data_IF_222691309246
#
_entry.id   IF_222691309246
#
_cell.length_a   1.000
_cell.length_b   1.000
_cell.length_c   1.000
_cell.angle_alpha   90.00
_cell.angle_beta   90.00
_cell.angle_gamma   90.00
#
_symmetry.space_group_name_H-M   'P 1'
#
loop_
_entity.id
_entity.type
_entity.pdbx_description
1 polymer ?
#
# COMPACT_ATOMS: atom_id res chain seq x y z
N UNK A 1 -26.38 4.58 2.65
CA UNK A 1 -25.86 5.50 2.38
C UNK A 1 -24.72 5.41 1.83
N UNK A 2 -23.92 5.15 1.10
CA UNK A 2 -22.85 5.07 0.04
C UNK A 2 -22.12 6.75 0.95
N UNK A 3 -20.53 6.57 1.94
CA UNK A 3 -19.70 7.36 2.12
C UNK A 3 -19.00 7.97 1.39
N UNK A 4 -18.07 9.01 1.46
CA UNK A 4 -17.64 9.44 0.61
C UNK A 4 -15.97 8.76 0.59
N UNK A 5 -15.71 9.12 -0.48
CA UNK A 5 -14.69 8.19 -1.00
C UNK A 5 -13.93 9.09 -1.90
N UNK A 6 -12.54 8.69 -2.66
CA UNK A 6 -11.25 9.49 -2.97
C UNK A 6 -10.95 8.10 -4.08
N UNK A 7 -10.70 8.54 -5.20
CA UNK A 7 -10.20 7.70 -6.32
C UNK A 7 -8.61 8.17 -6.27
N UNK A 8 -8.27 6.45 -6.37
CA UNK A 8 -6.80 6.28 -6.26
C UNK A 8 -5.87 7.11 -7.41
N UNK A 9 -6.25 7.39 -8.47
CA UNK A 9 -5.67 8.24 -9.58
C UNK A 9 -5.65 9.93 -9.55
N UNK A 10 -6.37 10.06 -8.33
CA UNK A 10 -6.61 11.71 -8.38
C UNK A 10 -5.18 11.65 -6.77
N UNK A 11 -5.25 10.75 -6.06
CA UNK A 11 -3.79 10.44 -5.08
C UNK A 11 -2.62 10.16 -5.75
N UNK A 12 -2.51 9.59 -7.19
CA UNK A 12 -1.36 9.29 -7.43
C UNK A 12 -1.26 10.62 -8.67
N UNK A 13 -1.79 11.28 -8.90
CA UNK A 13 -1.40 12.56 -9.30
C UNK A 13 -1.29 13.55 -8.17
N UNK A 14 -1.82 13.53 -7.54
CA UNK A 14 -1.48 14.63 -6.33
C UNK A 14 -0.42 14.32 -5.56
N UNK A 15 0.34 13.10 -4.90
CA UNK A 15 1.55 13.19 -4.85
C UNK A 15 2.64 12.52 -6.02
N UNK A 16 2.20 12.74 -7.18
CA UNK A 16 2.95 11.95 -8.28
C UNK A 16 4.21 10.44 -8.22
N UNK A 17 3.12 10.04 -7.40
CA UNK A 17 3.56 8.16 -7.42
C UNK A 17 3.89 7.86 -8.23
N UNK A 18 5.19 6.95 -7.99
CA UNK A 18 5.24 6.20 -9.22
C UNK A 18 4.64 4.74 -9.77
N UNK A 19 4.29 4.63 -10.61
CA UNK A 19 3.29 3.33 -11.07
C UNK A 19 4.08 2.01 -10.81
N UNK A 20 4.36 1.08 -10.27
CA UNK A 20 5.33 0.20 -10.53
C UNK A 20 4.48 -1.21 -10.87
N UNK A 21 3.31 -1.10 -10.60
CA UNK A 21 2.54 -1.71 -11.53
C UNK A 21 0.89 -1.60 -10.89
N UNK A 22 0.20 -1.70 -11.80
CA UNK A 22 -1.58 -1.19 -11.76
C UNK A 22 -2.63 -1.63 -12.94
N UNK A 23 -3.16 -2.71 -12.48
CA UNK A 23 -4.63 -3.46 -12.90
C UNK A 23 -5.11 -2.14 -13.82
N UNK A 24 -5.73 -2.73 -14.86
CA UNK A 24 -6.56 -2.13 -16.00
C UNK A 24 -7.76 -1.01 -15.27
N UNK A 25 -8.17 -2.30 -14.13
CA UNK A 25 -9.34 -1.25 -13.73
C UNK A 25 -9.04 0.01 -12.30
N UNK A 26 -7.90 0.44 -12.65
CA UNK A 26 -7.37 1.38 -11.48
C UNK A 26 -7.70 2.24 -11.66
N UNK A 27 -8.85 3.17 -12.84
CA UNK A 27 -10.24 4.05 -12.30
C UNK A 27 -10.93 4.19 -11.73
N UNK A 28 -11.32 2.48 -11.38
CA UNK A 28 -12.61 2.20 -10.64
C UNK A 28 -12.46 1.94 -9.29
N UNK A 29 -10.68 2.37 -8.54
CA UNK A 29 -10.35 1.83 -7.31
C UNK A 29 -10.32 3.09 -6.52
N UNK A 30 -10.93 2.79 -5.34
CA UNK A 30 -11.08 3.98 -4.61
C UNK A 30 -11.19 3.94 -3.29
N UNK A 31 -10.72 4.84 -2.68
CA UNK A 31 -10.08 4.97 -1.34
C UNK A 31 -11.40 5.34 -0.29
N UNK A 32 -11.82 4.80 0.84
CA UNK A 32 -13.02 4.98 1.67
C UNK A 32 -12.57 5.67 3.47
N UNK A 33 -11.55 5.48 3.50
CA UNK A 33 -10.80 5.38 4.25
C UNK A 33 -9.56 6.23 4.76
N UNK A 34 -9.39 7.05 5.81
CA UNK A 34 -8.32 7.71 6.28
C UNK A 34 -7.38 7.34 6.67
N UNK A 35 -7.69 5.90 7.40
CA UNK A 35 -6.65 4.61 8.36
C UNK A 35 -6.04 4.28 7.30
N UNK A 36 -4.37 4.67 7.58
CA UNK A 36 -3.57 3.56 7.12
C UNK A 36 -2.74 2.88 7.61
N UNK A 37 -2.32 1.66 7.28
CA UNK A 37 -2.00 0.70 8.22
C UNK A 37 -0.06 0.31 7.39
N UNK A 38 0.53 -0.19 8.53
CA UNK A 38 2.44 -0.60 7.87
C UNK A 38 2.01 -1.80 8.43
N UNK A 39 2.27 -2.55 7.17
CA UNK A 39 2.18 -4.35 7.53
C UNK A 39 3.26 -4.85 8.23
N UNK A 40 3.99 -4.18 9.28
CA UNK A 40 4.96 -5.17 9.56
C UNK A 40 4.36 -6.23 10.54
N UNK A 41 2.95 -6.45 10.88
CA UNK A 41 2.53 -7.24 11.71
C UNK A 41 2.45 -8.33 10.89
N UNK A 42 2.04 -8.12 9.55
CA UNK A 42 1.34 -8.70 8.88
C UNK A 42 1.92 -9.54 7.91
N UNK A 43 3.20 -9.15 7.86
CA UNK A 43 4.48 -9.73 7.18
C UNK A 43 5.07 -10.91 8.42
N UNK A 44 5.18 -10.74 9.81
CA UNK A 44 5.06 -11.49 10.85
C UNK A 44 4.11 -12.51 10.87
N UNK A 45 3.18 -12.65 10.25
CA UNK A 45 1.50 -13.56 10.12
C UNK A 45 0.54 -13.42 11.29
N UNK A 46 0.14 -11.90 11.23
CA UNK A 46 -0.54 -11.48 12.22
C UNK A 46 -1.19 -10.85 11.69
N UNK A 47 -2.76 -11.14 11.58
CA UNK A 47 -3.73 -10.90 10.54
C UNK A 47 -4.87 -10.18 11.36
N UNK A 48 -5.31 -10.61 12.03
CA UNK A 48 -6.61 -10.68 13.36
C UNK A 48 -7.64 -9.13 12.94
N UNK A 49 -6.35 -8.07 13.16
CA UNK A 49 -6.97 -6.66 12.73
C UNK A 49 -6.47 -5.86 11.36
N UNK A 50 -6.05 -6.90 10.38
CA UNK A 50 -5.69 -6.63 9.05
C UNK A 50 -7.02 -5.89 8.52
N UNK A 51 -7.29 -5.15 8.09
CA UNK A 51 -8.44 -4.21 7.03
C UNK A 51 -7.29 -3.70 5.71
N UNK A 52 -8.06 -5.23 4.89
CA UNK A 52 -7.26 -4.60 3.39
C UNK A 52 -7.94 -3.60 2.75
N UNK A 53 -8.66 -2.50 3.20
CA UNK A 53 -9.50 -1.48 2.49
C UNK A 53 -8.41 -0.23 2.84
N UNK A 54 -7.49 -0.15 3.71
CA UNK A 54 -6.84 1.10 4.22
C UNK A 54 -5.55 0.86 3.02
N UNK A 55 -4.83 2.58 3.04
CA UNK A 55 -3.51 2.09 2.05
C UNK A 55 -2.47 1.38 3.19
N UNK A 56 -1.75 0.81 2.39
CA UNK A 56 -0.57 -0.05 2.93
C UNK A 56 0.71 0.79 2.59
N UNK A 57 1.50 0.71 3.53
CA UNK A 57 2.58 2.12 3.22
C UNK A 57 3.76 0.82 3.76
N UNK A 58 4.57 0.88 2.85
CA UNK A 58 5.66 0.08 3.35
C UNK A 58 7.01 0.39 3.35
N UNK A 59 7.51 0.87 4.29
CA UNK A 59 8.61 1.95 4.77
C UNK A 59 10.35 1.34 4.75
N UNK A 60 11.29 1.89 5.75
CA UNK A 60 12.80 0.88 5.84
C UNK A 60 12.20 0.31 7.06
N UNK A 61 11.53 0.25 7.73
CA UNK A 61 11.48 -0.78 8.76
C UNK A 61 10.77 -2.08 8.17
N UNK A 62 9.74 -2.05 7.35
CA UNK A 62 9.51 -3.55 6.65
C UNK A 62 10.02 -3.95 5.77
N UNK A 63 10.69 -3.12 5.13
CA UNK A 63 11.43 -3.62 3.98
C UNK A 63 13.08 -4.65 4.83
N UNK A 64 13.53 -3.49 5.90
CA UNK A 64 14.50 -4.39 6.93
C UNK A 64 14.42 -5.49 7.17
N UNK A 65 13.02 -5.88 7.71
CA UNK A 65 12.18 -6.71 8.14
C UNK A 65 12.31 -7.93 7.17
N UNK A 66 11.99 -7.73 6.20
CA UNK A 66 11.70 -8.98 5.09
C UNK A 66 13.36 -9.49 4.79
N UNK A 67 13.88 -8.14 4.48
CA UNK A 67 15.45 -8.32 4.01
C UNK A 67 15.99 -8.77 4.97
N UNK A 68 15.95 -9.20 6.45
CA UNK A 68 16.34 -10.53 7.33
C UNK A 68 16.08 -11.81 7.13
N UNK A 69 14.46 -11.86 6.06
CA UNK A 69 13.82 -13.45 6.10
C UNK A 69 14.99 -14.06 5.25
N UNK A 70 14.95 -15.53 5.10
CA UNK A 70 15.68 -15.74 3.91
C UNK A 70 15.08 -15.96 3.04
N UNK A 71 15.27 -16.15 1.34
CA UNK A 71 14.64 -16.38 0.73
C UNK A 71 13.05 -16.38 0.72
N UNK A 72 13.02 -18.03 1.03
CA UNK A 72 11.76 -18.66 0.61
C UNK A 72 11.05 -18.22 1.63
N UNK A 73 11.28 -17.95 3.22
CA UNK A 73 10.92 -17.18 4.16
C UNK A 73 10.00 -16.10 3.32
N UNK A 74 10.66 -15.11 2.84
CA UNK A 74 10.43 -13.86 2.73
C UNK A 74 9.22 -13.71 1.55
N UNK A 75 9.13 -14.74 0.73
CA UNK A 75 8.41 -14.91 -0.52
C UNK A 75 7.10 -15.63 0.43
N UNK A 76 6.96 -16.63 1.03
CA UNK A 76 6.13 -17.32 1.45
C UNK A 76 5.59 -16.36 2.21
N UNK A 77 5.65 -15.27 2.73
CA UNK A 77 4.79 -13.94 3.88
C UNK A 77 4.74 -13.37 3.04
N UNK A 78 5.31 -12.59 2.15
CA UNK A 78 4.72 -11.70 1.08
C UNK A 78 4.06 -11.91 0.24
N UNK A 79 3.58 -13.08 -0.45
CA UNK A 79 3.15 -13.58 -1.47
C UNK A 79 1.49 -14.05 -0.25
N UNK A 80 1.36 -14.31 0.74
CA UNK A 80 0.68 -14.46 1.94
C UNK A 80 -0.29 -13.32 1.89
N UNK A 81 0.96 -12.28 2.22
CA UNK A 81 0.18 -10.67 2.28
C UNK A 81 -0.57 -10.03 0.99
N UNK A 82 -0.28 -10.71 0.26
CA UNK A 82 -0.89 -10.02 -1.22
C UNK A 82 -2.04 -11.27 -1.58
N UNK A 83 -1.95 -12.12 -1.15
CA UNK A 83 -3.31 -13.04 -1.34
C UNK A 83 -4.93 -12.56 -0.60
N UNK A 84 -4.46 -11.64 0.59
CA UNK A 84 -5.17 -11.20 1.46
C UNK A 84 -5.53 -10.14 0.52
N UNK A 85 -5.69 -9.78 -0.73
CA UNK A 85 -5.88 -8.32 -1.44
C UNK A 85 -5.74 -7.10 -0.68
N UNK A 86 -4.77 -6.43 -0.56
CA UNK A 86 -4.97 -4.59 0.31
C UNK A 86 -5.35 -4.37 -0.91
N UNK A 87 -5.59 -2.80 -0.68
CA UNK A 87 -6.76 -2.26 -1.93
C UNK A 87 -5.05 -1.45 -2.57
N UNK A 88 -4.57 -1.43 -1.74
CA UNK A 88 -2.94 -0.56 -2.64
C UNK A 88 -2.24 -0.44 -2.00
N UNK A 89 -0.62 -0.92 -1.99
CA UNK A 89 0.20 -1.24 -1.39
C UNK A 89 1.47 0.85 -1.99
N UNK A 90 2.15 1.58 -0.68
CA UNK A 90 2.71 2.45 -1.57
C UNK A 90 4.19 1.91 -0.73
N UNK A 91 5.21 2.41 -1.57
CA UNK A 91 6.45 2.03 -0.93
C UNK A 91 7.47 3.37 -0.66
N UNK A 92 7.81 3.66 -0.27
CA UNK A 92 8.24 5.05 0.54
C UNK A 92 10.05 4.84 0.52
N UNK A 93 10.87 6.02 0.57
CA UNK A 93 12.16 6.57 0.48
C UNK A 93 12.93 5.80 -1.16
N UNK A 94 11.88 5.75 -1.65
CA UNK A 94 12.43 5.63 -3.01
C UNK A 94 12.98 4.33 -3.10
N UNK A 95 12.10 3.10 -2.23
CA UNK A 95 13.11 1.71 -1.82
C UNK A 95 12.59 0.65 -3.54
N UNK A 96 13.55 -0.14 -3.44
CA UNK A 96 13.80 -1.16 -4.78
C UNK A 96 12.71 -1.91 -4.66
N UNK A 97 11.65 -2.05 -5.85
CA UNK A 97 10.81 -3.11 -6.05
C UNK A 97 11.50 -3.80 -6.52
N UNK A 98 11.61 -4.97 -5.77
CA UNK A 98 11.73 -6.36 -6.46
C UNK A 98 10.78 -7.24 -7.90
N UNK A 99 11.59 -7.98 -8.32
CA UNK A 99 10.69 -8.53 -10.00
C UNK A 99 9.77 -9.18 -8.40
N UNK A 100 10.08 -10.24 -7.85
CA UNK A 100 9.11 -10.70 -6.96
C UNK A 100 7.81 -10.13 -6.47
N UNK A 101 8.30 -9.28 -5.90
CA UNK A 101 7.12 -7.98 -5.18
C UNK A 101 6.33 -7.65 -6.06
N UNK A 102 6.81 -7.37 -7.71
CA UNK A 102 6.06 -6.61 -8.86
C UNK A 102 5.06 -7.71 -9.28
N UNK A 103 5.64 -9.07 -9.22
CA UNK A 103 5.10 -10.34 -10.17
C UNK A 103 3.23 -11.12 -9.13
N UNK A 104 3.89 -10.83 -7.29
CA UNK A 104 2.93 -10.92 -6.53
C UNK A 104 1.82 -9.63 -6.65
N UNK A 105 1.96 -8.44 -6.98
CA UNK A 105 1.41 -7.41 -7.24
C UNK A 105 0.37 -8.07 -8.25
N UNK A 106 1.03 -8.09 -9.48
CA UNK A 106 0.08 -8.84 -11.02
C UNK A 106 -0.44 -9.93 -10.72
N UNK A 107 0.20 -10.52 -9.57
CA UNK A 107 -0.68 -12.37 -9.66
C UNK A 107 -2.07 -11.99 -8.91
N UNK A 108 -2.26 -11.26 -7.95
CA UNK A 108 -3.00 -10.64 -7.21
C UNK A 108 -4.23 -9.38 -7.38
N UNK A 109 -3.80 -9.01 -8.83
CA UNK A 109 -4.41 -7.67 -8.85
C UNK A 109 -4.02 -6.31 -7.97
N UNK A 110 -2.81 -5.92 -7.10
CA UNK A 110 -3.06 -5.30 -6.49
C UNK A 110 -2.22 -3.92 -6.98
N UNK A 111 -2.49 -3.06 -6.89
CA UNK A 111 -1.70 -1.83 -7.18
C UNK A 111 -0.42 -1.69 -6.17
N UNK A 112 0.80 -1.77 -7.18
CA UNK A 112 1.98 -1.46 -6.04
C UNK A 112 2.30 0.13 -6.79
N UNK A 113 3.09 1.44 -5.68
CA UNK A 113 3.09 3.00 -6.16
C UNK A 113 4.43 2.99 -5.28
N UNK A 114 5.36 3.90 -5.44
CA UNK A 114 6.38 4.17 -5.11
C UNK A 114 6.39 6.19 -5.21
N UNK A 115 7.13 6.73 -3.23
CA UNK A 115 7.48 7.71 -3.32
C UNK A 115 8.39 8.61 -3.01
N UNK A 116 9.26 8.75 -3.77
CA UNK A 116 10.24 9.36 -2.78
C UNK A 116 10.73 9.90 -1.81
N UNK A 117 9.49 10.21 -1.07
CA UNK A 117 9.23 11.22 0.38
C UNK A 117 9.55 10.14 1.43
N UNK A 118 9.79 10.75 2.51
CA UNK A 118 10.08 9.81 3.34
C UNK A 118 8.72 9.23 4.32
N UNK A 119 9.02 7.70 5.05
CA UNK A 119 7.30 7.23 5.51
C UNK A 119 6.58 8.55 6.54
N UNK A 120 7.41 9.01 7.23
CA UNK A 120 6.44 9.91 8.18
C UNK A 120 5.80 10.96 7.71
N UNK A 121 6.76 11.76 6.76
CA UNK A 121 6.23 13.03 5.98
C UNK A 121 4.85 12.48 4.84
N UNK A 122 5.17 11.42 4.29
CA UNK A 122 4.50 11.22 2.91
C UNK A 122 2.86 10.61 4.03
N UNK A 123 3.26 9.66 5.01
CA UNK A 123 1.99 9.46 6.14
C UNK A 123 1.22 10.74 6.60
N UNK A 124 2.26 11.77 7.01
CA UNK A 124 1.36 12.78 7.25
C UNK A 124 0.34 13.57 6.46
N UNK A 125 1.11 13.83 5.30
CA UNK A 125 0.40 14.47 4.06
C UNK A 125 -0.51 13.64 3.75
N UNK A 126 -0.58 12.50 3.44
CA UNK A 126 -1.80 11.37 2.97
C UNK A 126 -2.99 11.27 3.87
N UNK A 127 -2.67 11.25 5.60
CA UNK A 127 -3.62 11.45 6.36
C UNK A 127 -4.70 12.34 6.31
N UNK A 128 -3.66 13.31 6.33
CA UNK A 128 -4.78 15.19 6.09
C UNK A 128 -5.46 14.93 4.91
N UNK A 129 -4.40 14.63 3.36
CA UNK A 129 -5.30 15.08 2.44
C UNK A 129 -6.82 13.98 2.54
N UNK A 130 -6.45 12.92 3.47
CA UNK A 130 -8.03 11.86 2.82
C UNK A 130 -8.97 12.23 4.48
N UNK A 131 -8.28 12.95 5.55
CA UNK A 131 -9.83 13.39 6.37
C UNK A 131 -10.30 14.42 5.27
N UNK A 132 -9.72 15.66 5.14
CA UNK A 132 -10.58 16.59 3.98
C UNK A 132 -11.06 15.77 2.97
N UNK A 133 -10.94 14.86 2.57
CA UNK A 133 -11.46 14.57 0.78
C UNK A 133 -12.19 13.44 1.49
N UNK A 134 -12.50 12.82 2.70
CA UNK A 134 -13.12 12.21 3.46
C UNK A 134 -14.31 12.95 4.79
N UNK A 135 -14.20 13.88 4.88
CA UNK A 135 -14.51 14.27 5.87
C UNK A 135 -16.52 14.73 5.12
N UNK A 136 -17.73 14.76 5.90
CA UNK A 136 -18.27 14.69 5.71
C UNK A 136 -19.11 16.09 5.83
N UNK A 137 -19.80 16.36 4.52
CA UNK A 137 -20.29 17.81 4.52
C UNK A 137 -21.81 18.15 4.49
#
# INVERSE_FOLDING_TARGET
MAGYSVKLTKLIKEYHLEQIWVPENLDEIVIETAELNRPGLQFAGFYKYFDPERIQIIGKSEFGYLSGLSREKRLEMVDLYFSKQPKVVITTWNLTITKELGALGEKYSVPILRTSEGTSEFMAALTVSLSVALAKR
#
